data_IF_698779580799
#
_entry.id   IF_698779580799
#
_cell.length_a   1.000
_cell.length_b   1.000
_cell.length_c   1.000
_cell.angle_alpha   90.00
_cell.angle_beta   90.00
_cell.angle_gamma   90.00
#
_symmetry.space_group_name_H-M   'P 1'
#
loop_
_entity.id
_entity.type
_entity.pdbx_description
1 polymer ?
#
# COMPACT_ATOMS: atom_id res chain seq x y z
N UNK A 1 -13.91 -34.69 -1.99
CA UNK A 1 -14.26 -33.47 -2.38
C UNK A 1 -14.11 -32.18 -1.66
N UNK A 2 -15.22 -32.00 -0.31
CA UNK A 2 -14.73 -30.62 0.05
C UNK A 2 -14.08 -30.60 0.93
N UNK A 3 -13.36 -31.69 1.35
CA UNK A 3 -12.10 -31.56 2.15
C UNK A 3 -10.57 -31.44 1.35
N UNK A 4 -10.89 -31.97 0.24
CA UNK A 4 -9.75 -31.82 -1.03
C UNK A 4 -9.70 -30.48 -1.54
N UNK A 5 -10.94 -29.62 -1.91
CA UNK A 5 -11.06 -28.14 -1.86
C UNK A 5 -10.32 -27.29 -0.87
N UNK A 6 -10.59 -28.08 0.37
CA UNK A 6 -10.09 -26.82 1.52
C UNK A 6 -8.56 -27.46 1.59
N UNK A 7 -8.33 -28.48 1.16
CA UNK A 7 -6.87 -28.84 1.30
C UNK A 7 -5.97 -28.13 -0.37
N UNK A 8 -6.17 -27.88 -0.84
CA UNK A 8 -5.90 -27.11 -2.40
C UNK A 8 -5.81 -25.97 -1.93
N UNK A 9 -7.11 -25.02 -1.65
CA UNK A 9 -6.99 -24.22 -1.15
C UNK A 9 -6.02 -23.79 0.01
N UNK A 10 -6.09 -24.62 1.09
CA UNK A 10 -4.52 -24.52 1.70
C UNK A 10 -3.36 -24.21 1.27
N UNK A 11 -2.95 -25.22 0.63
CA UNK A 11 -1.96 -24.98 -0.21
C UNK A 11 -1.72 -24.08 -0.84
N UNK A 12 -2.38 -23.87 -1.66
CA UNK A 12 -1.93 -22.35 -2.37
C UNK A 12 -1.71 -21.15 -1.20
N UNK A 13 -2.72 -21.00 -0.28
CA UNK A 13 -1.94 -19.72 0.81
C UNK A 13 -1.11 -20.31 2.30
N UNK A 14 -0.77 -21.48 1.85
CA UNK A 14 0.36 -21.85 3.14
C UNK A 14 0.91 -22.80 2.66
N UNK A 15 2.12 -23.18 3.07
CA UNK A 15 2.62 -24.25 2.77
C UNK A 15 2.26 -25.62 3.21
N UNK A 16 2.38 -25.97 2.21
CA UNK A 16 1.20 -27.96 2.19
C UNK A 16 1.96 -28.56 3.49
N UNK A 17 3.26 -28.81 3.86
CA UNK A 17 3.36 -29.07 5.19
C UNK A 17 2.58 -28.73 6.45
N UNK A 18 2.41 -27.39 6.70
CA UNK A 18 1.28 -27.24 7.55
C UNK A 18 -0.29 -27.52 7.23
N UNK A 19 -0.63 -26.95 6.35
CA UNK A 19 -2.07 -27.26 5.35
C UNK A 19 -2.38 -28.75 6.05
N UNK A 20 -1.42 -29.77 5.65
CA UNK A 20 -1.91 -31.48 6.05
C UNK A 20 -1.78 -31.56 7.50
N UNK A 21 -0.98 -31.18 8.40
CA UNK A 21 -0.57 -31.05 9.73
C UNK A 21 -1.99 -30.32 10.32
N UNK A 22 -2.46 -29.27 10.20
CA UNK A 22 -3.74 -28.95 10.45
C UNK A 22 -4.68 -29.54 9.99
N UNK A 23 -5.68 -30.16 8.62
CA UNK A 23 -6.24 -30.70 8.37
C UNK A 23 -6.64 -32.32 8.00
N UNK A 24 -5.42 -32.99 8.60
CA UNK A 24 -5.45 -34.41 8.60
C UNK A 24 -4.83 -34.85 10.19
N UNK A 25 -3.98 -34.10 10.77
CA UNK A 25 -3.67 -34.28 12.24
C UNK A 25 -4.49 -33.67 13.47
N UNK A 26 -4.73 -32.56 12.80
CA UNK A 26 -5.67 -31.54 13.80
C UNK A 26 -4.18 -31.35 15.06
N UNK A 27 -2.57 -31.06 14.25
CA UNK A 27 -1.96 -30.99 15.15
C UNK A 27 -1.61 -29.09 14.64
N UNK A 28 -1.30 -28.17 15.18
CA UNK A 28 -0.63 -26.94 15.53
C UNK A 28 0.20 -26.52 15.86
N UNK A 29 1.54 -27.04 15.08
CA UNK A 29 2.58 -26.72 15.26
C UNK A 29 3.08 -25.56 15.68
N UNK A 30 3.78 -25.14 16.72
CA UNK A 30 4.41 -22.91 16.61
C UNK A 30 4.71 -22.80 15.53
N UNK A 31 5.46 -23.51 14.48
CA UNK A 31 5.94 -22.96 13.63
C UNK A 31 5.07 -23.09 12.22
N UNK A 32 4.33 -23.69 11.96
CA UNK A 32 3.09 -23.69 11.48
C UNK A 32 1.93 -22.30 11.95
N UNK A 33 1.75 -22.36 12.78
CA UNK A 33 0.92 -21.17 13.38
C UNK A 33 1.54 -19.91 13.41
N UNK A 34 3.04 -20.25 13.76
CA UNK A 34 3.48 -18.31 13.30
C UNK A 34 3.85 -18.20 11.78
N UNK A 35 3.95 -18.71 10.82
CA UNK A 35 3.94 -18.69 9.39
C UNK A 35 2.23 -18.39 8.95
N UNK A 36 1.23 -19.05 9.63
CA UNK A 36 0.08 -18.95 8.74
C UNK A 36 -0.59 -17.87 9.13
N UNK A 37 -0.36 -17.13 10.94
CA UNK A 37 -0.54 -15.62 11.02
C UNK A 37 -0.17 -14.85 9.99
N UNK A 38 1.07 -14.69 10.15
CA UNK A 38 1.81 -13.92 8.93
C UNK A 38 1.78 -13.88 7.94
N UNK A 39 1.17 -14.70 7.13
CA UNK A 39 0.54 -15.07 5.83
C UNK A 39 -0.95 -14.20 5.65
N UNK A 40 -1.53 -15.00 6.59
CA UNK A 40 -3.19 -14.44 7.20
C UNK A 40 -2.60 -12.25 7.45
N UNK A 41 -1.74 -12.36 8.06
CA UNK A 41 -1.46 -11.07 8.23
C UNK A 41 -1.22 -10.37 7.08
N UNK A 42 -0.26 -10.55 5.80
CA UNK A 42 -0.34 -10.13 4.71
C UNK A 42 -1.20 -9.85 3.66
N UNK A 43 -2.20 -11.42 3.69
CA UNK A 43 -3.59 -11.01 3.12
C UNK A 43 -4.22 -10.00 3.55
N UNK A 44 -4.23 -10.17 4.46
CA UNK A 44 -5.51 -8.57 5.29
C UNK A 44 -4.91 -7.64 4.85
N UNK A 45 -3.88 -6.95 5.28
CA UNK A 45 -3.00 -5.63 4.32
C UNK A 45 -3.76 -5.60 2.92
N UNK A 46 -3.04 -6.96 2.21
CA UNK A 46 -3.71 -6.49 0.79
C UNK A 46 -5.00 -6.52 0.36
N UNK A 47 -5.66 -7.26 1.35
CA UNK A 47 -7.40 -6.57 1.17
C UNK A 47 -7.55 -5.07 2.03
N UNK A 48 -6.96 -4.42 2.99
CA UNK A 48 -7.59 -3.55 3.48
C UNK A 48 -6.67 -2.52 2.59
N UNK A 49 -5.76 -2.10 2.29
CA UNK A 49 -5.06 -1.17 1.46
C UNK A 49 -5.87 -1.06 -0.16
N UNK A 50 -6.55 -2.16 -0.76
CA UNK A 50 -7.29 -2.03 -1.72
C UNK A 50 -8.56 -1.26 -1.59
N UNK A 51 -9.31 -1.93 -0.35
CA UNK A 51 -10.07 -0.94 -0.02
C UNK A 51 -10.14 0.04 0.34
N UNK A 52 -9.21 1.18 0.28
CA UNK A 52 -8.71 2.56 0.81
C UNK A 52 -8.87 3.13 -0.67
N UNK A 53 -8.30 2.91 -2.25
CA UNK A 53 -8.22 3.30 -3.54
C UNK A 53 -9.64 2.99 -3.81
N UNK A 54 -10.47 2.40 -3.54
CA UNK A 54 -11.19 2.30 -4.62
C UNK A 54 -12.66 3.07 -4.05
N UNK A 55 -12.83 3.83 -2.77
CA UNK A 55 -13.58 5.48 -2.85
C UNK A 55 -13.26 6.52 -3.62
N UNK A 56 -11.55 6.77 -3.99
CA UNK A 56 -10.86 7.22 -5.04
C UNK A 56 -11.66 7.34 -6.43
N UNK A 57 -11.52 6.18 -6.71
CA UNK A 57 -11.41 5.30 -7.78
C UNK A 57 -13.14 5.63 -8.50
N UNK A 58 -14.38 5.46 -7.36
CA UNK A 58 -15.39 5.64 -7.19
C UNK A 58 -16.24 6.83 -7.43
N UNK A 59 -15.31 7.90 -6.56
CA UNK A 59 -15.39 9.57 -6.62
C UNK A 59 -14.25 9.84 -8.10
N UNK A 60 -13.65 9.72 -8.77
CA UNK A 60 -13.42 10.16 -9.69
C UNK A 60 -14.52 10.17 -11.35
N UNK A 61 -14.99 8.65 -10.91
CA UNK A 61 -16.39 8.56 -12.26
C UNK A 61 -17.57 8.86 -11.67
N UNK A 62 -17.80 9.13 -10.96
CA UNK A 62 -19.12 9.88 -10.40
C UNK A 62 -18.66 11.76 -10.84
N UNK A 63 -17.51 12.09 -10.72
CA UNK A 63 -17.53 12.90 -10.69
C UNK A 63 -17.14 13.44 -12.19
N UNK A 64 -16.75 12.54 -13.04
CA UNK A 64 -16.78 12.77 -14.37
C UNK A 64 -14.93 13.69 -14.58
N UNK A 65 -14.45 14.16 -13.35
CA UNK A 65 -13.20 14.46 -13.58
C UNK A 65 -11.91 14.28 -13.26
N UNK A 66 -10.85 14.69 -12.92
CA UNK A 66 -9.60 14.15 -11.86
C UNK A 66 -9.77 15.72 -11.12
N UNK A 67 -10.52 16.77 -10.97
CA UNK A 67 -9.85 17.67 -10.32
C UNK A 67 -9.88 17.35 -8.76
N UNK A 68 -8.92 18.22 -8.29
CA UNK A 68 -8.24 18.26 -7.25
C UNK A 68 -7.40 17.14 -6.40
N UNK A 69 -6.96 15.91 -7.46
CA UNK A 69 -5.81 15.02 -8.04
C UNK A 69 -4.71 15.89 -8.54
N UNK A 70 -3.61 15.22 -8.02
CA UNK A 70 -2.33 16.00 -8.76
C UNK A 70 -1.85 14.64 -9.69
N UNK A 71 -2.01 14.64 -10.72
CA UNK A 71 -1.39 13.84 -12.06
C UNK A 71 -0.01 13.04 -12.00
N UNK A 72 0.91 14.31 -11.98
CA UNK A 72 2.09 14.17 -11.62
C UNK A 72 2.48 13.65 -10.16
N UNK A 73 1.82 13.39 -9.14
CA UNK A 73 2.02 12.66 -7.97
C UNK A 73 1.42 11.49 -8.12
N UNK A 74 0.13 11.32 -8.76
CA UNK A 74 0.14 9.66 -9.54
C UNK A 74 0.69 8.95 -10.26
N UNK A 75 1.25 9.71 -11.15
CA UNK A 75 2.26 9.51 -12.05
C UNK A 75 3.45 8.50 -11.27
N UNK A 76 4.12 9.50 -10.39
CA UNK A 76 5.14 8.85 -9.34
C UNK A 76 4.58 7.82 -8.67
N UNK A 77 3.78 7.88 -7.98
CA UNK A 77 3.11 6.76 -7.13
C UNK A 77 3.01 5.44 -8.33
N UNK A 78 2.79 5.39 -9.49
CA UNK A 78 2.54 4.65 -10.44
C UNK A 78 4.09 3.84 -10.21
N UNK A 79 5.19 4.74 -10.73
CA UNK A 79 6.40 4.41 -10.92
C UNK A 79 7.53 3.86 -10.27
N UNK A 80 7.02 4.42 -9.12
CA UNK A 80 7.25 3.49 -7.49
C UNK A 80 6.65 1.98 -6.84
N UNK A 81 5.65 1.68 -7.61
CA UNK A 81 4.80 0.55 -7.41
C UNK A 81 5.53 -0.43 -8.65
N UNK A 82 5.32 0.41 -9.65
CA UNK A 82 6.01 -0.46 -10.97
C UNK A 82 7.47 -1.19 -10.47
N UNK A 83 8.02 -0.64 -9.83
CA UNK A 83 9.55 -1.39 -9.67
C UNK A 83 9.08 -1.71 -8.29
N UNK A 84 8.61 -1.46 -7.15
CA UNK A 84 8.19 -2.60 -5.76
C UNK A 84 7.72 -3.81 -6.48
N UNK A 85 6.85 -4.14 -6.99
CA UNK A 85 5.85 -4.71 -7.78
C UNK A 85 6.91 -5.92 -8.50
N UNK A 86 7.73 -5.49 -9.35
CA UNK A 86 9.10 -6.20 -10.50
C UNK A 86 9.82 -6.43 -9.66
N UNK A 87 10.49 -5.90 -8.57
CA UNK A 87 11.81 -6.36 -7.77
C UNK A 87 11.02 -7.48 -6.73
N UNK A 88 9.68 -7.25 -6.23
CA UNK A 88 9.52 -8.51 -5.15
C UNK A 88 9.34 -9.75 -6.24
N UNK A 89 8.78 -9.21 -7.43
CA UNK A 89 8.67 -10.83 -8.27
C UNK A 89 9.79 -11.30 -8.85
N UNK A 90 10.60 -9.95 -9.58
CA UNK A 90 12.28 -10.74 -9.38
C UNK A 90 12.79 -11.78 -8.44
N UNK A 91 12.77 -11.27 -7.31
CA UNK A 91 13.10 -11.86 -5.97
C UNK A 91 12.68 -12.51 -5.48
N UNK A 92 11.36 -13.16 -6.03
CA UNK A 92 10.36 -14.44 -5.97
C UNK A 92 10.11 -14.83 -4.72
N UNK A 93 10.03 -13.33 -3.82
CA UNK A 93 9.13 -13.09 -2.54
C UNK A 93 7.29 -13.63 -2.64
N UNK A 94 7.24 -14.35 -1.72
CA UNK A 94 5.70 -14.81 -1.61
C UNK A 94 4.62 -13.77 -1.69
N UNK A 95 3.53 -13.93 -2.87
CA UNK A 95 2.66 -13.17 -2.89
C UNK A 95 1.99 -12.41 -1.72
N UNK A 96 2.03 -13.03 -0.42
CA UNK A 96 1.37 -11.95 0.35
C UNK A 96 2.50 -11.35 1.11
N UNK A 97 4.04 -11.22 0.73
CA UNK A 97 4.21 -9.95 1.17
C UNK A 97 4.44 -8.56 0.41
N UNK A 98 3.94 -8.83 -1.18
CA UNK A 98 4.38 -7.37 -1.95
C UNK A 98 3.08 -7.46 -2.88
N UNK A 99 1.83 -8.21 -2.76
CA UNK A 99 0.60 -8.31 -3.45
C UNK A 99 -0.07 -7.08 -3.34
N UNK A 100 -0.31 -6.56 -2.35
CA UNK A 100 -0.62 -4.81 -2.10
C UNK A 100 -0.09 -4.16 -3.23
N UNK A 101 1.20 -3.97 -3.59
CA UNK A 101 1.80 -3.08 -4.04
C UNK A 101 1.06 -2.92 -5.95
N UNK A 102 0.95 -4.66 -6.39
CA UNK A 102 0.57 -5.23 -7.60
C UNK A 102 -1.04 -4.73 -7.58
N UNK A 103 -1.78 -4.28 -6.20
CA UNK A 103 -3.33 -4.12 -6.51
C UNK A 103 -3.59 -2.89 -6.18
N UNK A 104 -2.85 -1.84 -5.82
CA UNK A 104 -2.12 -0.47 -5.33
C UNK A 104 -2.08 -0.17 -6.91
N UNK A 105 -0.83 -0.26 -7.70
CA UNK A 105 -0.32 -0.33 -8.92
C UNK A 105 -1.75 -0.30 -9.43
N UNK A 106 -2.46 -1.50 -10.34
CA UNK A 106 -3.69 -1.47 -10.74
C UNK A 106 -4.51 -0.32 -10.39
N UNK A 107 -5.26 -0.26 -9.48
CA UNK A 107 -6.18 0.70 -9.08
C UNK A 107 -5.64 2.09 -9.24
N UNK A 108 -4.33 2.65 -8.95
CA UNK A 108 -3.51 3.88 -9.66
C UNK A 108 -3.46 4.15 -10.88
N UNK A 109 -2.76 3.12 -11.44
CA UNK A 109 -2.92 3.20 -13.01
C UNK A 109 -4.66 3.58 -14.05
N UNK A 110 -5.74 2.82 -13.06
CA UNK A 110 -6.69 3.50 -13.43
C UNK A 110 -7.17 4.74 -12.85
N UNK A 111 -6.64 5.36 -11.96
CA UNK A 111 -7.20 6.85 -11.28
C UNK A 111 -5.98 7.28 -12.58
N UNK A 112 -5.03 7.27 -12.84
CA UNK A 112 -4.31 7.98 -14.05
C UNK A 112 -5.02 7.98 -15.30
N UNK A 113 -5.27 6.64 -15.74
CA UNK A 113 -6.52 6.55 -16.78
C UNK A 113 -7.47 7.61 -16.61
N UNK A 114 -8.60 7.41 -15.71
CA UNK A 114 -9.23 8.32 -15.59
C UNK A 114 -8.78 9.33 -16.03
N UNK A 115 -8.30 10.05 -14.99
CA UNK A 115 -7.57 11.70 -14.83
C UNK A 115 -7.38 11.80 -16.70
N UNK A 116 -6.69 11.36 -17.13
CA UNK A 116 -6.46 11.40 -18.49
C UNK A 116 -7.38 11.99 -19.53
N UNK A 117 -8.17 10.67 -19.27
CA UNK A 117 -9.37 10.71 -20.04
C UNK A 117 -10.35 11.91 -20.17
N UNK A 118 -10.71 12.08 -18.56
CA UNK A 118 -11.95 13.27 -18.40
C UNK A 118 -11.08 14.68 -18.47
N UNK A 119 -10.04 15.06 -18.05
CA UNK A 119 -9.73 16.01 -17.82
C UNK A 119 -8.53 17.07 -19.28
N UNK A 120 -7.53 15.68 -19.76
CA UNK A 120 -6.95 15.80 -20.60
C UNK A 120 -7.13 15.27 -22.23
N UNK A 121 -7.27 14.08 -22.62
CA UNK A 121 -8.05 13.47 -23.95
C UNK A 121 -7.84 11.89 -24.08
N UNK A 122 -8.46 11.43 -24.40
CA UNK A 122 -9.36 10.09 -24.86
C UNK A 122 -8.38 8.95 -24.77
N UNK A 123 -7.67 9.63 -26.66
CA UNK A 123 -6.70 8.97 -26.96
C UNK A 123 -5.43 8.83 -26.26
N UNK A 124 -5.24 10.38 -25.56
CA UNK A 124 -3.69 9.90 -24.38
C UNK A 124 -3.71 9.18 -23.41
N UNK A 125 -5.01 8.76 -23.13
CA UNK A 125 -5.16 7.69 -21.63
C UNK A 125 -5.28 6.53 -22.11
N UNK A 126 -5.65 5.86 -23.52
CA UNK A 126 -5.76 4.25 -23.83
C UNK A 126 -3.87 4.25 -24.40
N UNK A 127 -3.68 5.23 -24.61
CA UNK A 127 -1.67 5.25 -25.12
C UNK A 127 -0.96 5.15 -23.70
N UNK A 128 -1.43 5.98 -23.02
CA UNK A 128 -1.19 5.71 -21.44
C UNK A 128 -1.24 4.44 -20.99
N UNK A 129 -2.03 3.97 -21.01
CA UNK A 129 -1.92 2.61 -20.61
C UNK A 129 -1.90 0.87 -20.95
N UNK A 130 -1.63 1.27 -22.98
CA UNK A 130 -1.17 0.38 -23.34
C UNK A 130 0.59 0.45 -23.30
N UNK A 131 0.75 1.56 -23.18
CA UNK A 131 2.41 2.30 -23.08
C UNK A 131 3.09 1.47 -21.17
N UNK A 132 1.91 1.58 -20.30
CA UNK A 132 2.27 1.41 -19.22
C UNK A 132 2.14 0.31 -18.70
N UNK A 133 1.23 -0.70 -19.26
CA UNK A 133 1.40 -2.16 -19.20
C UNK A 133 2.60 -2.67 -19.99
N UNK A 134 2.54 -2.34 -21.36
CA UNK A 134 4.00 -2.73 -21.60
C UNK A 134 5.32 -2.47 -21.35
N UNK A 135 5.36 -1.24 -20.37
CA UNK A 135 6.70 -1.59 -19.53
C UNK A 135 6.51 -2.15 -18.46
N UNK A 136 5.55 -2.10 -18.20
CA UNK A 136 5.40 -3.29 -16.47
C UNK A 136 5.42 -4.55 -17.02
N UNK A 137 4.72 -5.56 -17.94
CA UNK A 137 5.25 -6.95 -18.74
C UNK A 137 6.99 -6.56 -18.72
N UNK A 138 7.57 -5.39 -19.43
CA UNK A 138 8.75 -5.95 -19.20
C UNK A 138 9.35 -6.57 -18.52
N UNK A 139 8.93 -5.16 -17.48
CA UNK A 139 9.56 -5.15 -16.46
C UNK A 139 9.59 -6.51 -15.31
N UNK A 140 8.65 -7.22 -15.24
CA UNK A 140 8.22 -8.66 -15.27
C UNK A 140 8.64 -9.76 -15.69
N UNK A 141 8.60 -9.55 -16.93
CA UNK A 141 9.49 -10.47 -17.69
C UNK A 141 10.30 -11.35 -17.32
N UNK A 142 11.30 -11.38 -16.54
CA UNK A 142 12.72 -11.98 -15.51
C UNK A 142 14.05 -11.44 -16.42
N UNK A 143 13.43 -10.56 -17.67
CA UNK A 143 14.91 -10.34 -18.52
C UNK A 143 16.00 -9.15 -17.79
N UNK A 144 15.28 -7.64 -17.29
CA UNK A 144 15.54 -7.05 -16.61
C UNK A 144 17.17 -7.13 -15.69
N UNK A 145 17.93 -6.47 -15.19
CA UNK A 145 19.08 -6.58 -14.89
C UNK A 145 18.38 -6.29 -13.16
N UNK A 146 18.47 -7.46 -12.43
CA UNK A 146 18.36 -7.15 -10.88
C UNK A 146 18.79 -5.42 -10.22
N UNK A 147 20.28 -4.95 -11.07
CA UNK A 147 20.50 -3.89 -10.66
C UNK A 147 19.36 -2.72 -10.59
N UNK A 148 19.08 -2.90 -11.67
CA UNK A 148 17.61 -1.55 -12.21
C UNK A 148 16.95 -2.02 -11.67
N UNK A 149 16.36 -2.78 -10.98
CA UNK A 149 14.92 -2.71 -10.51
C UNK A 149 15.20 -2.40 -8.82
N UNK A 150 16.30 -3.31 -8.14
CA UNK A 150 16.95 -2.91 -7.08
C UNK A 150 17.06 -1.10 -6.95
N UNK A 151 17.57 -0.30 -7.79
CA UNK A 151 17.26 1.17 -7.63
C UNK A 151 16.96 1.62 -8.15
N UNK A 152 15.51 1.05 -8.78
CA UNK A 152 14.01 1.84 -9.18
C UNK A 152 13.43 1.38 -7.63
N UNK A 153 13.60 0.54 -6.46
CA UNK A 153 12.80 0.15 -5.55
C UNK A 153 13.66 1.47 -4.49
N UNK A 154 15.02 0.91 -4.40
CA UNK A 154 15.51 2.16 -3.78
C UNK A 154 15.30 3.72 -3.64
N UNK A 155 15.04 3.59 -4.86
CA UNK A 155 14.30 5.33 -5.67
C UNK A 155 12.95 5.47 -4.93
N UNK A 156 12.13 4.82 -5.30
CA UNK A 156 10.41 4.34 -4.58
C UNK A 156 10.50 4.81 -2.81
N UNK A 157 11.93 4.59 -2.48
CA UNK A 157 11.64 4.88 -0.63
C UNK A 157 11.83 6.16 -0.58
N UNK A 158 12.21 6.82 -0.91
CA UNK A 158 12.31 8.84 -0.75
C UNK A 158 10.79 9.06 -1.18
N UNK A 159 10.49 8.50 -2.03
CA UNK A 159 8.73 8.76 -2.72
C UNK A 159 7.68 8.66 -1.38
N UNK A 160 7.81 6.71 -0.94
CA UNK A 160 6.84 6.84 0.11
C UNK A 160 7.05 8.05 1.04
N UNK A 161 8.44 8.08 1.72
CA UNK A 161 8.51 9.14 2.94
C UNK A 161 8.48 10.22 3.07
N UNK A 162 8.64 10.73 1.96
CA UNK A 162 8.13 12.22 2.09
C UNK A 162 7.25 13.09 2.00
N UNK A 163 6.02 11.72 1.50
CA UNK A 163 4.69 12.91 1.79
C UNK A 163 4.67 12.40 3.21
N UNK A 164 4.96 11.86 4.22
CA UNK A 164 4.63 11.67 5.32
C UNK A 164 5.41 12.29 5.96
N UNK A 165 6.47 12.87 5.78
CA UNK A 165 7.44 13.89 6.50
C UNK A 165 6.39 15.15 6.17
N UNK A 166 6.47 15.54 4.88
CA UNK A 166 5.84 17.09 4.63
C UNK A 166 4.34 17.33 5.38
N UNK A 167 3.65 16.26 5.58
CA UNK A 167 2.41 15.75 6.64
C UNK A 167 2.81 15.93 8.08
N UNK A 168 3.73 15.18 8.76
CA UNK A 168 4.39 15.67 9.73
C UNK A 168 4.88 16.73 10.27
N UNK A 169 5.67 17.92 8.93
CA UNK A 169 5.98 19.30 9.22
C UNK A 169 4.68 19.96 9.34
N UNK A 170 4.01 19.83 8.20
CA UNK A 170 2.45 20.63 8.81
C UNK A 170 1.73 20.83 9.40
N UNK A 171 1.88 19.50 10.05
CA UNK A 171 1.05 19.18 11.83
C UNK A 171 1.81 20.21 12.87
N UNK A 172 2.70 20.16 13.11
CA UNK A 172 4.04 21.01 13.65
C UNK A 172 4.04 22.00 13.45
N UNK A 173 3.92 22.60 12.59
CA UNK A 173 3.69 24.30 11.92
C UNK A 173 2.53 24.77 12.02
N UNK A 174 1.70 23.95 11.82
CA UNK A 174 0.19 24.59 12.55
C UNK A 174 -0.17 24.03 13.88
N UNK A 175 0.44 23.29 14.48
CA UNK A 175 -0.08 23.11 16.02
C UNK A 175 -1.39 22.82 15.87
N UNK A 176 -1.66 21.93 14.76
CA UNK A 176 -2.90 21.18 14.63
C UNK A 176 -3.07 19.85 13.70
N UNK A 177 -4.11 18.91 13.49
CA UNK A 177 -3.60 17.68 12.70
C UNK A 177 -5.10 18.19 11.97
N UNK A 178 -5.35 19.03 11.95
CA UNK A 178 -6.80 19.77 10.89
C UNK A 178 -7.89 18.34 10.99
N UNK A 179 -8.29 18.19 9.60
CA UNK A 179 -9.53 17.51 9.18
C UNK A 179 -8.45 15.21 8.86
N UNK A 180 -7.35 15.57 9.50
CA UNK A 180 -6.91 14.05 9.69
C UNK A 180 -7.15 13.03 10.51
N UNK A 181 -7.85 11.98 9.92
CA UNK A 181 -8.86 11.08 10.10
C UNK A 181 -7.58 10.05 11.70
N UNK A 182 -7.80 10.22 13.38
CA UNK A 182 -7.56 9.32 13.98
C UNK A 182 -7.21 7.77 13.77
N UNK A 183 -8.53 7.71 13.14
CA UNK A 183 -8.66 5.94 12.73
C UNK A 183 -7.75 5.81 11.49
N UNK A 184 -7.35 6.47 11.31
CA UNK A 184 -6.76 6.10 9.67
C UNK A 184 -5.63 5.96 10.15
N UNK A 185 -5.17 7.42 10.45
CA UNK A 185 -3.50 7.34 10.74
C UNK A 185 -2.71 6.66 11.49
N UNK A 186 -4.01 6.19 12.68
CA UNK A 186 -3.69 4.42 13.82
C UNK A 186 -3.43 3.19 12.76
N UNK A 187 -4.65 3.37 12.12
CA UNK A 187 -4.34 1.92 11.00
C UNK A 187 -3.01 1.82 9.76
N UNK A 188 -2.81 2.88 9.61
CA UNK A 188 -1.39 2.98 8.77
C UNK A 188 -0.25 2.60 9.64
N UNK A 189 -0.41 3.32 10.53
CA UNK A 189 0.94 2.32 11.52
C UNK A 189 0.66 1.13 12.01
N UNK A 190 -0.45 0.87 12.42
CA UNK A 190 -0.71 -0.89 12.73
C UNK A 190 -0.07 -1.31 11.21
N UNK A 191 -0.42 -0.93 9.91
CA UNK A 191 0.18 -1.63 8.82
C UNK A 191 1.46 -1.36 8.51
N UNK A 192 1.87 -0.89 8.69
CA UNK A 192 3.05 -0.52 8.25
C UNK A 192 3.95 -1.39 9.37
N UNK A 193 3.97 -1.45 10.77
CA UNK A 193 4.62 -2.13 11.91
C UNK A 193 4.49 -3.51 11.54
N UNK A 194 2.94 -4.31 10.89
CA UNK A 194 2.72 -5.41 10.85
C UNK A 194 3.91 -6.12 9.03
N UNK A 195 4.04 -4.83 8.46
CA UNK A 195 4.74 -5.24 6.92
C UNK A 195 6.19 -5.42 7.59
N UNK A 196 6.81 -4.40 8.27
CA UNK A 196 7.92 -5.31 9.05
C UNK A 196 8.06 -6.46 9.51
N UNK A 197 7.52 -6.94 10.34
CA UNK A 197 7.25 -8.42 10.78
C UNK A 197 7.30 -9.80 9.64
N UNK A 198 6.23 -9.03 9.01
CA UNK A 198 5.44 -10.00 7.60
C UNK A 198 6.90 -9.70 6.36
N UNK A 199 7.48 -8.94 6.51
CA UNK A 199 8.58 -8.47 5.16
C UNK A 199 9.96 -9.47 6.36
N UNK A 200 10.32 -9.27 7.64
CA UNK A 200 11.39 -10.09 8.48
C UNK A 200 11.22 -11.83 7.73
N UNK A 201 9.85 -12.65 7.48
CA UNK A 201 9.92 -13.19 7.77
C UNK A 201 9.69 -14.10 6.29
N UNK A 202 8.93 -13.18 5.53
CA UNK A 202 8.61 -13.45 4.26
C UNK A 202 9.62 -13.46 3.07
N UNK A 203 10.55 -12.45 3.43
CA UNK A 203 11.41 -11.76 2.38
C UNK A 203 13.05 -11.79 2.91
N UNK A 204 12.65 -11.25 4.07
CA UNK A 204 14.47 -11.46 4.56
C UNK A 204 15.07 -10.13 4.23
N UNK A 205 14.59 -9.17 3.05
CA UNK A 205 15.03 -8.82 2.08
C UNK A 205 15.21 -7.07 3.28
N UNK A 206 16.54 -6.43 3.40
CA UNK A 206 17.26 -5.59 4.06
C UNK A 206 16.19 -4.06 3.60
N UNK A 207 16.36 -4.03 2.45
CA UNK A 207 15.90 -2.82 1.49
C UNK A 207 14.07 -2.80 1.96
N UNK A 208 13.34 -3.67 1.83
CA UNK A 208 12.39 -3.45 1.74
C UNK A 208 11.91 -3.22 3.44
N UNK A 209 12.42 -3.80 4.49
CA UNK A 209 12.41 -4.17 5.79
C UNK A 209 13.00 -2.67 6.51
N UNK A 210 13.73 -1.97 5.70
CA UNK A 210 14.14 -0.67 6.15
C UNK A 210 13.02 0.39 5.18
N UNK A 211 12.70 0.15 4.51
CA UNK A 211 11.72 0.98 3.72
C UNK A 211 10.64 1.06 4.64
N UNK A 212 10.16 -0.34 5.58
CA UNK A 212 8.66 -0.13 6.21
C UNK A 212 9.20 0.02 7.85
N UNK A 213 10.38 0.54 8.24
CA UNK A 213 11.14 0.48 9.29
C UNK A 213 10.50 2.33 9.37
N UNK A 214 11.40 2.66 8.54
CA UNK A 214 11.56 4.32 8.17
C UNK A 214 9.68 5.10 8.12
N UNK A 215 9.11 4.47 7.21
CA UNK A 215 7.52 4.56 7.15
C UNK A 215 6.95 4.61 8.38
N UNK A 216 7.18 3.17 9.63
CA UNK A 216 6.73 2.74 10.80
C UNK A 216 7.18 3.93 12.12
N UNK A 217 8.32 4.42 11.66
CA UNK A 217 8.64 5.77 12.48
C UNK A 217 7.89 6.80 12.14
N UNK A 218 7.88 7.79 11.11
CA UNK A 218 7.40 8.72 10.98
C UNK A 218 6.19 8.47 10.84
N UNK A 219 4.98 7.54 11.00
CA UNK A 219 3.59 6.88 11.29
C UNK A 219 3.35 7.05 12.89
N UNK A 220 4.59 6.69 13.56
CA UNK A 220 4.49 7.18 14.76
C UNK A 220 4.37 8.24 15.04
N UNK A 221 5.45 9.19 14.58
CA UNK A 221 5.14 10.70 14.90
C UNK A 221 3.96 11.19 14.74
N UNK A 222 3.27 10.99 13.07
CA UNK A 222 2.06 11.57 13.22
C UNK A 222 0.95 11.09 14.22
N UNK A 223 0.83 9.38 14.82
CA UNK A 223 0.29 9.21 15.96
C UNK A 223 0.29 10.10 17.17
N UNK A 224 1.62 10.19 17.21
CA UNK A 224 2.03 10.89 18.51
C UNK A 224 1.49 12.05 18.08
N UNK A 225 1.32 13.05 17.51
CA UNK A 225 1.20 14.18 16.94
C UNK A 225 -0.33 14.36 17.02
N UNK A 226 -0.98 13.40 16.53
CA UNK A 226 -2.89 13.46 16.94
C UNK A 226 -2.91 13.43 18.18
N UNK A 227 -2.45 12.98 19.15
CA UNK A 227 -2.48 12.64 20.39
C UNK A 227 -2.21 14.19 21.19
N UNK A 228 -1.45 14.78 20.75
CA UNK A 228 -0.58 15.77 21.34
C UNK A 228 -1.55 17.02 21.01
N UNK A 229 -2.47 17.10 19.52
CA UNK A 229 -2.28 18.31 19.30
C UNK A 229 -4.06 18.06 19.28
N UNK A 230 -4.40 17.29 19.73
CA UNK A 230 -5.72 16.67 20.35
C UNK A 230 -6.87 18.16 20.53
N UNK A 231 -6.96 18.38 21.40
CA UNK A 231 -7.55 19.39 22.01
C UNK A 231 -7.21 20.90 20.86
N UNK A 232 -6.43 21.34 20.59
CA UNK A 232 -5.75 22.04 19.52
C UNK A 232 -6.81 22.06 18.35
N UNK A 233 -6.78 20.57 17.96
CA UNK A 233 -6.92 20.57 16.49
C UNK A 233 -8.55 20.60 16.61
N UNK A 234 -9.24 20.48 18.02
CA UNK A 234 -10.92 20.17 18.22
C UNK A 234 -11.37 21.50 18.18
N UNK A 235 -10.71 22.44 19.10
CA UNK A 235 -10.17 23.78 19.08
C UNK A 235 -10.89 25.02 17.35
N UNK A 236 -9.67 24.28 16.68
CA UNK A 236 -9.35 25.28 15.36
C UNK A 236 -10.29 24.08 14.45
N UNK A 237 -11.32 23.00 14.61
CA UNK A 237 -12.41 22.74 13.78
C UNK A 237 -13.72 23.49 14.15
N UNK A 238 -13.96 23.43 15.38
CA UNK A 238 -15.00 24.30 16.01
C UNK A 238 -15.10 25.75 15.63
N UNK A 239 -14.08 26.29 15.56
CA UNK A 239 -13.92 27.62 15.08
C UNK A 239 -13.65 27.68 13.54
N UNK A 240 -13.58 26.78 12.59
CA UNK A 240 -13.55 26.95 11.24
C UNK A 240 -15.40 26.64 10.98
N UNK A 241 -16.27 25.85 11.86
CA UNK A 241 -17.42 25.21 11.59
C UNK A 241 -18.28 26.65 11.93
N UNK A 242 -18.20 27.07 13.38
CA UNK A 242 -18.67 28.99 13.25
C UNK A 242 -18.46 29.86 12.68
N UNK A 243 -17.79 29.56 11.80
CA UNK A 243 -17.79 30.63 10.45
C UNK A 243 -17.90 30.15 9.29
N UNK A 244 -18.64 29.40 8.79
CA UNK A 244 -19.25 28.79 7.57
C UNK A 244 -20.63 29.18 7.83
N UNK A 245 -21.19 29.50 9.12
CA UNK A 245 -22.34 29.28 9.70
C UNK A 245 -23.02 31.01 9.53
N UNK A 246 -21.96 31.71 9.58
CA UNK A 246 -22.43 33.36 9.42
C UNK A 246 -22.07 33.76 7.96
#
# INVERSE_FOLDING_TARGET
MIMEQIESLCEVLYPSKCCQRILREFIIEPECFKLIVIKSLGYGIIFGSTMVKLPQLLKLLAAKSGLGVSLPAVLLEILALTFSSSYSYANGFPFSAWGEALFILFMTSLIAFLIIYYDINKGKAFLFMMMFTTVFAVLMSGHVPMQLLWLGQAAALPLIISSKLVQAWSNFRNGHTGNLSALTIILIFIGSTTRIMTSIQETGDQLIILGFMLSSIINMILVLQMFYYWENTNKFIRKNLAKKDK
#
